data_IF_110281642238
#
_entry.id   IF_110281642238
#
_cell.length_a   1.000
_cell.length_b   1.000
_cell.length_c   1.000
_cell.angle_alpha   90.00
_cell.angle_beta   90.00
_cell.angle_gamma   90.00
#
_symmetry.space_group_name_H-M   'P 1'
#
loop_
_entity.id
_entity.type
_entity.pdbx_description
1 polymer ?
#
# COMPACT_ATOMS: atom_id res chain seq x y z
N UNK A 1 -2.34 -38.02 -38.89
CA UNK A 1 -2.55 -36.43 -38.78
C UNK A 1 -3.73 -35.77 -37.87
N UNK A 2 -3.09 -35.07 -37.00
CA UNK A 2 -2.59 -33.82 -36.83
C UNK A 2 -4.12 -32.84 -36.60
N UNK A 3 -4.29 -32.41 -35.67
CA UNK A 3 -3.38 -31.45 -34.85
C UNK A 3 -3.89 -31.20 -33.45
N UNK A 4 -2.84 -30.94 -32.68
CA UNK A 4 -2.93 -29.71 -31.88
C UNK A 4 -3.68 -28.66 -31.48
N UNK A 5 -4.13 -27.81 -30.74
CA UNK A 5 -4.49 -26.45 -31.03
C UNK A 5 -4.37 -26.03 -29.59
N UNK A 6 -2.72 -25.40 -29.42
CA UNK A 6 -2.03 -24.85 -28.17
C UNK A 6 -2.46 -23.55 -28.13
N UNK A 7 -3.54 -23.24 -27.20
CA UNK A 7 -4.50 -21.84 -26.75
C UNK A 7 -3.07 -21.20 -25.95
N UNK A 8 -2.46 -19.85 -26.64
CA UNK A 8 -1.42 -18.98 -26.10
C UNK A 8 -2.56 -18.22 -25.55
N UNK A 9 -2.52 -18.15 -24.02
CA UNK A 9 -3.05 -17.08 -23.12
C UNK A 9 -2.19 -15.98 -22.84
N UNK A 10 -2.56 -14.42 -23.75
CA UNK A 10 -2.17 -13.47 -23.35
C UNK A 10 -2.60 -12.77 -22.27
N UNK A 11 -1.96 -12.45 -20.86
CA UNK A 11 -2.08 -12.14 -19.66
C UNK A 11 -2.10 -10.17 -20.05
N UNK A 12 -2.79 -10.13 -19.93
CA UNK A 12 -2.79 -8.59 -20.26
C UNK A 12 -2.85 -7.84 -18.82
N UNK A 13 -1.79 -7.80 -18.30
CA UNK A 13 -1.48 -6.36 -17.17
C UNK A 13 -1.85 -5.19 -17.44
N UNK A 14 -3.04 -4.69 -16.78
CA UNK A 14 -3.65 -3.25 -16.90
C UNK A 14 -2.35 -2.47 -15.99
N UNK A 15 -2.02 -1.92 -16.33
CA UNK A 15 -0.88 -0.55 -16.02
C UNK A 15 -1.77 1.07 -16.21
N UNK A 16 -2.80 1.57 -14.96
CA UNK A 16 -3.09 2.72 -15.41
C UNK A 16 -1.94 3.73 -15.52
N UNK A 17 -1.82 4.27 -16.68
CA UNK A 17 -0.78 5.39 -17.24
C UNK A 17 -1.65 6.84 -17.25
N UNK A 18 -1.80 7.54 -15.94
CA UNK A 18 -2.20 8.44 -15.89
C UNK A 18 -0.72 9.73 -15.74
N UNK A 19 -0.11 10.31 -16.75
CA UNK A 19 0.64 10.78 -16.65
C UNK A 19 -0.08 12.32 -15.66
N UNK A 20 0.15 12.92 -14.47
CA UNK A 20 -0.35 13.99 -14.70
C UNK A 20 0.80 14.94 -14.72
N UNK A 21 0.00 15.79 -15.75
CA UNK A 21 0.65 17.31 -16.69
C UNK A 21 1.02 18.46 -15.14
N UNK A 22 2.31 18.59 -15.26
CA UNK A 22 2.78 19.74 -13.79
C UNK A 22 3.26 20.44 -14.63
N UNK A 23 2.37 21.96 -14.86
CA UNK A 23 3.07 22.86 -15.46
C UNK A 23 4.02 23.77 -14.46
N UNK A 24 5.03 24.09 -14.86
CA UNK A 24 6.09 24.79 -13.96
C UNK A 24 4.95 26.44 -13.74
N UNK A 25 5.36 26.95 -12.65
CA UNK A 25 4.27 28.18 -12.43
C UNK A 25 5.59 29.34 -11.69
N UNK A 26 6.17 29.99 -12.81
CA UNK A 26 7.01 30.97 -12.84
C UNK A 26 6.56 32.17 -11.79
N UNK A 27 6.22 31.97 -10.71
CA UNK A 27 6.91 33.72 -9.62
C UNK A 27 7.39 33.71 -8.83
N UNK A 28 8.73 34.46 -9.27
CA UNK A 28 9.58 34.67 -8.65
C UNK A 28 9.22 35.76 -8.11
N UNK A 29 9.40 36.01 -6.59
CA UNK A 29 9.06 37.61 -5.75
C UNK A 29 10.50 37.21 -5.25
N UNK A 30 11.30 38.29 -5.07
CA UNK A 30 12.55 38.88 -4.41
C UNK A 30 12.39 39.20 -3.20
N UNK A 31 13.14 38.68 -1.78
CA UNK A 31 13.31 39.29 -0.78
C UNK A 31 14.97 39.41 -0.36
N UNK A 32 15.99 39.90 -0.31
CA UNK A 32 17.10 40.53 -0.73
C UNK A 32 17.71 41.21 1.06
N UNK A 33 18.92 41.38 1.02
CA UNK A 33 19.70 42.03 2.32
C UNK A 33 19.15 41.95 4.15
N UNK A 34 19.70 41.69 5.15
CA UNK A 34 21.50 41.49 4.91
C UNK A 34 21.74 41.46 6.55
N UNK A 35 22.70 40.90 6.72
CA UNK A 35 24.19 41.58 7.86
C UNK A 35 23.66 41.55 9.46
N UNK A 36 24.37 40.99 10.06
CA UNK A 36 26.03 40.76 10.25
C UNK A 36 26.04 40.26 11.70
N UNK A 37 26.98 40.12 12.13
CA UNK A 37 27.84 39.83 13.75
C UNK A 37 28.39 38.47 14.14
N UNK A 38 29.41 37.81 13.97
CA UNK A 38 30.81 38.13 14.74
C UNK A 38 30.47 37.83 16.04
N UNK A 39 31.17 36.80 16.54
CA UNK A 39 33.03 36.31 16.76
C UNK A 39 33.64 35.56 17.58
N UNK A 40 34.16 34.40 17.66
CA UNK A 40 35.47 34.55 18.42
C UNK A 40 35.34 33.59 19.81
N UNK A 41 36.38 32.25 19.83
CA UNK A 41 36.63 31.81 21.03
C UNK A 41 37.36 30.78 20.90
N UNK A 42 39.05 30.59 21.70
CA UNK A 42 39.97 30.07 21.32
C UNK A 42 40.34 29.14 22.33
N UNK A 43 41.40 27.86 22.24
CA UNK A 43 41.87 27.24 22.76
C UNK A 43 41.44 25.53 23.70
N UNK A 44 42.84 24.54 23.44
CA UNK A 44 43.60 24.24 23.79
C UNK A 44 43.77 22.93 23.32
N UNK A 45 45.37 22.10 22.70
CA UNK A 45 46.31 21.81 23.10
C UNK A 45 46.34 20.82 23.28
N UNK A 46 47.15 20.14 22.00
CA UNK A 46 47.88 18.74 22.36
C UNK A 46 47.78 16.85 23.15
N UNK A 47 48.33 16.12 22.13
CA UNK A 47 49.06 14.90 22.66
C UNK A 47 49.32 14.71 21.18
N UNK A 48 50.91 14.72 21.01
CA UNK A 48 51.76 14.13 20.32
C UNK A 48 51.54 12.19 20.66
N UNK A 49 51.59 11.47 19.25
CA UNK A 49 52.50 10.18 19.60
C UNK A 49 52.26 9.58 18.35
N UNK A 50 53.62 9.62 18.00
CA UNK A 50 54.29 9.39 16.44
C UNK A 50 54.29 8.10 16.68
N UNK A 51 53.66 7.39 15.38
CA UNK A 51 55.01 5.94 15.10
C UNK A 51 54.24 4.60 14.14
N UNK A 52 54.03 4.47 13.18
CA UNK A 52 53.33 2.97 12.68
C UNK A 52 52.99 2.45 11.56
N UNK A 53 53.95 3.08 10.04
CA UNK A 53 54.02 2.89 9.40
C UNK A 53 53.89 1.43 8.76
N UNK A 54 52.63 0.74 8.09
CA UNK A 54 52.70 -0.28 7.44
C UNK A 54 51.44 -0.35 6.46
N UNK A 55 52.26 -0.49 4.74
CA UNK A 55 51.45 -0.18 3.73
C UNK A 55 50.57 -1.36 3.51
N UNK A 56 49.46 -0.94 2.54
CA UNK A 56 49.01 -2.09 1.29
C UNK A 56 47.61 -2.43 2.09
N UNK A 57 46.32 -1.66 1.64
CA UNK A 57 45.34 -2.29 1.10
C UNK A 57 44.37 -1.65 1.06
N UNK A 58 44.30 -1.80 -0.45
CA UNK A 58 43.44 -0.57 -2.09
C UNK A 58 41.76 -1.29 -1.15
N UNK A 59 40.99 0.04 -1.27
CA UNK A 59 39.20 -0.21 -1.54
C UNK A 59 38.75 -1.29 -0.93
N UNK A 60 37.85 -1.10 0.21
CA UNK A 60 36.58 -1.48 0.26
C UNK A 60 36.22 0.12 0.95
N UNK A 61 35.37 0.91 0.44
CA UNK A 61 35.10 2.10 1.12
C UNK A 61 33.72 1.75 1.55
N UNK A 62 33.61 1.21 2.70
CA UNK A 62 31.94 1.03 3.47
C UNK A 62 31.57 2.15 3.95
N UNK A 63 30.45 2.09 3.09
CA UNK A 63 29.54 3.37 2.59
C UNK A 63 28.76 3.11 3.94
N UNK A 64 29.10 3.32 4.90
CA UNK A 64 28.03 3.88 6.56
C UNK A 64 26.43 3.65 5.95
N UNK A 65 26.00 3.09 5.34
CA UNK A 65 24.57 3.20 4.62
C UNK A 65 23.92 2.85 6.00
N UNK A 66 23.23 3.83 6.93
CA UNK A 66 22.18 3.69 7.63
C UNK A 66 21.58 2.28 6.93
N UNK A 67 21.21 1.38 7.51
CA UNK A 67 20.21 0.32 7.34
C UNK A 67 18.90 1.07 7.00
N UNK A 68 18.36 0.41 5.79
CA UNK A 68 17.11 0.79 5.34
C UNK A 68 16.06 0.81 6.34
N UNK A 69 15.27 1.60 6.57
CA UNK A 69 14.50 2.12 7.85
C UNK A 69 12.94 0.48 7.57
N UNK A 70 13.34 -0.32 6.87
CA UNK A 70 12.45 -1.63 6.75
C UNK A 70 13.15 -2.87 6.71
N UNK A 71 12.98 -4.02 7.20
CA UNK A 71 13.19 -5.07 7.12
C UNK A 71 12.54 -6.61 6.81
N UNK A 72 12.68 -7.41 6.23
CA UNK A 72 12.32 -8.58 5.72
C UNK A 72 12.22 -9.53 6.44
N UNK A 73 10.57 -9.92 7.31
CA UNK A 73 10.63 -11.27 8.55
C UNK A 73 10.68 -12.33 7.23
N UNK A 74 10.46 -13.54 7.87
CA UNK A 74 10.54 -14.73 7.01
C UNK A 74 8.58 -14.73 6.47
N UNK A 75 7.53 -14.21 6.78
CA UNK A 75 6.16 -14.36 6.46
C UNK A 75 5.91 -12.50 4.84
N UNK A 76 6.72 -11.75 6.08
CA UNK A 76 6.36 -10.40 5.35
C UNK A 76 7.52 -10.36 4.92
N UNK A 77 7.27 -9.77 3.29
CA UNK A 77 8.68 -9.17 2.90
C UNK A 77 8.42 -7.44 2.56
N UNK A 78 9.54 -7.10 2.43
CA UNK A 78 9.18 -5.69 1.93
C UNK A 78 9.28 -5.66 0.52
N UNK A 79 7.97 -4.59 -0.12
CA UNK A 79 8.31 -4.59 -1.53
C UNK A 79 9.21 -3.33 -2.26
N UNK A 80 10.45 -3.47 -2.56
CA UNK A 80 11.10 -2.30 -2.98
C UNK A 80 11.18 -2.19 -4.43
N UNK A 81 10.93 -1.07 -4.78
CA UNK A 81 11.24 -0.49 -6.26
C UNK A 81 13.37 -0.16 -6.68
N UNK A 82 13.39 -0.70 -7.49
CA UNK A 82 15.10 -0.83 -7.60
C UNK A 82 15.10 -0.05 -9.12
N UNK A 83 15.89 0.98 -8.75
CA UNK A 83 16.38 1.77 -9.74
C UNK A 83 17.19 1.10 -11.00
N UNK A 84 16.85 2.05 -12.00
CA UNK A 84 18.39 1.27 -13.53
C UNK A 84 19.80 1.67 -12.63
N UNK A 85 19.99 2.58 -11.55
CA UNK A 85 21.28 2.96 -10.77
C UNK A 85 21.84 1.70 -9.91
N UNK A 86 20.40 1.19 -9.18
CA UNK A 86 20.89 0.23 -8.27
C UNK A 86 20.12 0.53 -6.95
N UNK A 87 19.62 1.92 -7.16
CA UNK A 87 18.98 2.54 -5.65
C UNK A 87 17.95 1.49 -5.01
N UNK A 88 17.32 1.91 -3.88
CA UNK A 88 16.52 1.04 -3.56
C UNK A 88 15.36 1.99 -2.73
N UNK A 89 13.82 2.19 -3.23
CA UNK A 89 13.15 2.77 -2.51
C UNK A 89 12.08 1.57 -1.95
N UNK A 90 11.91 1.61 -0.30
CA UNK A 90 10.51 1.05 0.01
C UNK A 90 9.46 1.75 -0.73
N UNK A 91 8.26 0.46 -0.97
CA UNK A 91 7.09 0.82 -1.92
C UNK A 91 6.10 1.01 -0.91
N UNK A 92 5.99 1.23 0.08
CA UNK A 92 5.34 1.18 1.38
C UNK A 92 4.42 0.07 1.36
N UNK A 93 4.87 -1.66 0.46
CA UNK A 93 3.58 -2.25 0.61
C UNK A 93 4.27 -3.49 1.62
N UNK A 94 3.99 -4.72 1.54
CA UNK A 94 4.38 -5.76 1.82
C UNK A 94 3.99 -7.00 1.01
N UNK A 95 4.39 -7.87 1.07
CA UNK A 95 4.22 -9.23 0.22
C UNK A 95 4.07 -9.84 1.92
N UNK A 96 2.77 -10.50 1.81
CA UNK A 96 2.76 -11.70 2.71
C UNK A 96 2.61 -12.57 1.74
N UNK A 97 3.92 -13.98 1.98
CA UNK A 97 4.19 -14.94 1.34
C UNK A 97 3.25 -16.04 1.84
N UNK A 98 2.88 -16.02 2.83
CA UNK A 98 1.91 -17.37 3.11
C UNK A 98 0.29 -17.44 2.20
N UNK A 99 -0.02 -16.02 2.50
CA UNK A 99 -1.77 -16.05 2.16
C UNK A 99 -1.40 -15.36 0.24
N UNK A 100 -0.24 -14.99 0.02
CA UNK A 100 0.78 -14.64 -1.73
C UNK A 100 -0.40 -13.45 -2.26
N UNK A 101 -0.29 -12.48 -1.20
CA UNK A 101 -0.36 -10.64 -1.30
C UNK A 101 -0.18 -9.51 -1.02
N UNK A 102 -0.22 -8.80 -1.98
CA UNK A 102 0.28 -7.59 -1.22
C UNK A 102 -0.54 -6.87 -0.29
N UNK A 103 0.02 -6.01 0.85
CA UNK A 103 -0.25 -5.34 2.05
C UNK A 103 0.08 -4.04 2.92
N UNK A 104 -1.02 -3.64 3.33
CA UNK A 104 -0.03 -2.48 4.09
C UNK A 104 -0.81 -2.71 5.66
N UNK A 105 -0.01 -2.42 6.54
CA UNK A 105 -0.40 -1.75 8.03
C UNK A 105 -1.42 -1.01 8.22
N UNK A 106 -2.75 -0.99 8.98
CA UNK A 106 -3.88 -0.68 9.13
C UNK A 106 -4.40 -1.65 10.43
N UNK A 107 -5.77 -0.55 10.87
CA UNK A 107 -6.32 -0.72 11.89
C UNK A 107 -7.35 -1.81 11.53
N UNK A 108 -7.48 -2.72 12.19
CA UNK A 108 -8.61 -4.01 11.56
C UNK A 108 -9.62 -4.10 12.65
N UNK A 109 -10.41 -5.18 12.33
CA UNK A 109 -12.08 -4.73 13.54
C UNK A 109 -11.57 -5.34 14.96
N UNK A 110 -10.71 -6.01 15.13
CA UNK A 110 -10.43 -6.57 16.31
C UNK A 110 -9.29 -5.08 17.50
N UNK A 111 -9.38 -4.38 16.44
CA UNK A 111 -8.80 -2.66 17.31
C UNK A 111 -6.72 -3.38 17.16
N UNK A 112 -6.56 -4.17 16.43
CA UNK A 112 -5.02 -4.02 16.25
C UNK A 112 -4.42 -3.68 15.00
N UNK A 113 -3.56 -3.12 14.75
CA UNK A 113 -2.80 -3.03 13.59
C UNK A 113 -2.67 -4.10 12.91
N UNK A 114 -2.91 -4.21 11.68
CA UNK A 114 -2.58 -5.70 10.51
C UNK A 114 -2.53 -5.32 9.43
N UNK A 115 -1.71 -6.19 8.91
CA UNK A 115 -0.91 -6.06 7.24
C UNK A 115 -2.42 -6.50 6.58
N UNK A 116 -3.08 -5.49 6.11
CA UNK A 116 -4.32 -6.15 5.70
C UNK A 116 -4.08 -5.66 4.25
N UNK A 117 -4.63 -7.25 3.43
CA UNK A 117 -4.22 -7.01 2.02
C UNK A 117 -5.21 -5.63 1.31
N UNK A 118 -4.58 -5.41 0.14
CA UNK A 118 -5.30 -5.15 -1.39
C UNK A 118 -6.52 -5.29 -1.63
N UNK A 119 -7.32 -4.40 -1.21
CA UNK A 119 -8.97 -4.84 -0.98
C UNK A 119 -10.16 -3.69 -1.98
N UNK A 120 -10.71 -4.39 -2.46
CA UNK A 120 -12.10 -3.37 -3.04
C UNK A 120 -12.66 -3.34 -1.94
N UNK A 121 -13.56 -1.60 -2.01
CA UNK A 121 -14.75 -1.66 -1.12
C UNK A 121 -15.99 -2.30 -1.14
N UNK A 122 -16.52 -2.91 -0.01
CA UNK A 122 -18.05 -3.45 -0.34
C UNK A 122 -18.95 -2.06 -0.73
N UNK A 123 -19.59 -2.17 -1.82
CA UNK A 123 -20.05 -1.15 -2.64
C UNK A 123 -21.94 -0.79 -2.80
N UNK A 124 -22.32 -2.09 -2.78
CA UNK A 124 -23.63 -2.32 -2.32
C UNK A 124 -24.60 -3.34 -1.97
N UNK A 125 -25.66 -3.89 -2.38
CA UNK A 125 -26.41 -5.13 -2.30
C UNK A 125 -26.90 -6.07 -3.23
N UNK A 126 -27.30 -7.17 -3.18
CA UNK A 126 -27.54 -7.90 -4.24
C UNK A 126 -28.88 -8.27 -4.73
N UNK A 127 -29.89 -7.69 -3.38
CA UNK A 127 -30.98 -8.00 -3.22
C UNK A 127 -31.86 -6.51 -2.64
N UNK A 128 -33.02 -6.90 -3.00
CA UNK A 128 -34.12 -6.04 -2.59
C UNK A 128 -34.18 -5.70 -1.38
N UNK A 129 -33.46 -6.40 -0.35
CA UNK A 129 -33.66 -6.26 1.30
C UNK A 129 -32.07 -5.53 1.82
N UNK A 130 -31.44 -5.44 0.70
CA UNK A 130 -30.10 -5.33 1.18
C UNK A 130 -29.38 -5.56 2.19
N UNK A 131 -29.72 -7.26 2.22
CA UNK A 131 -28.96 -7.56 3.22
C UNK A 131 -27.79 -8.66 2.42
N UNK A 132 -27.71 -8.72 1.44
CA UNK A 132 -26.49 -9.49 0.47
C UNK A 132 -25.73 -8.27 0.30
N UNK A 133 -24.31 -8.34 0.44
CA UNK A 133 -23.17 -7.60 -0.14
C UNK A 133 -22.77 -7.88 -1.22
N UNK A 134 -22.28 -6.99 -1.90
CA UNK A 134 -21.49 -6.89 -3.45
C UNK A 134 -20.45 -6.08 -3.27
N UNK A 135 -19.23 -6.22 -4.17
CA UNK A 135 -18.45 -5.19 -4.69
C UNK A 135 -18.56 -5.37 -6.37
N UNK A 136 -17.93 -4.17 -6.78
CA UNK A 136 -17.48 -4.08 -8.14
C UNK A 136 -15.97 -4.13 -8.35
N UNK A 137 -15.90 -4.72 -9.35
CA UNK A 137 -14.25 -4.46 -9.93
C UNK A 137 -14.86 -3.96 -11.73
N UNK A 138 -13.71 -3.12 -12.07
CA UNK A 138 -13.86 -3.04 -13.45
C UNK A 138 -13.69 -3.44 -14.56
N UNK A 139 -14.61 -4.18 -15.21
CA UNK A 139 -14.57 -5.14 -16.63
C UNK A 139 -13.32 -5.37 -17.16
N UNK A 140 -12.82 -6.66 -17.08
CA UNK A 140 -11.85 -7.14 -17.78
C UNK A 140 -10.64 -7.48 -16.75
N UNK A 141 -11.33 -6.65 -15.23
CA UNK A 141 -9.77 -6.72 -14.37
C UNK A 141 -10.18 -7.97 -13.55
N UNK A 142 -9.42 -8.89 -13.56
CA UNK A 142 -9.66 -9.49 -11.80
C UNK A 142 -9.50 -9.02 -10.71
N UNK A 143 -10.80 -9.24 -9.54
CA UNK A 143 -11.27 -8.78 -8.39
C UNK A 143 -10.41 -8.90 -7.82
N UNK A 144 -9.74 -8.25 -6.82
CA UNK A 144 -9.29 -8.38 -5.79
C UNK A 144 -9.81 -9.89 -4.81
N UNK A 145 -8.64 -10.87 -4.43
CA UNK A 145 -9.60 -11.67 -3.25
C UNK A 145 -9.87 -11.01 -1.81
N UNK A 146 -10.20 -9.99 -1.97
CA UNK A 146 -10.70 -9.74 -0.54
C UNK A 146 -11.21 -8.32 -0.60
N UNK A 147 -12.40 -8.09 0.28
CA UNK A 147 -13.57 -6.75 0.07
C UNK A 147 -13.03 -6.27 1.46
N UNK A 148 -13.32 -4.92 1.61
CA UNK A 148 -13.24 -4.59 3.00
C UNK A 148 -15.07 -3.29 3.32
N UNK A 149 -15.10 -3.72 4.62
CA UNK A 149 -16.05 -2.46 5.07
C UNK A 149 -15.20 -1.81 5.86
N UNK A 150 -15.73 -0.57 6.59
CA UNK A 150 -15.39 0.34 7.38
C UNK A 150 -16.40 -0.01 8.15
N UNK A 151 -16.07 -0.21 9.81
CA UNK A 151 -16.82 -0.88 10.61
C UNK A 151 -17.78 -0.35 11.41
N UNK A 152 -18.71 1.25 10.54
CA UNK A 152 -19.57 1.75 10.81
C UNK A 152 -18.99 2.68 12.40
N UNK A 153 -18.15 2.34 13.46
CA UNK A 153 -17.75 3.41 14.36
C UNK A 153 -17.21 4.16 13.81
N UNK A 154 -18.09 4.93 14.24
CA UNK A 154 -17.81 6.62 13.94
C UNK A 154 -16.14 6.65 14.62
N UNK A 155 -15.15 7.40 14.32
CA UNK A 155 -14.12 7.53 14.89
C UNK A 155 -14.62 8.54 15.39
N UNK A 156 -14.48 8.86 16.81
CA UNK A 156 -14.21 9.74 17.93
C UNK A 156 -12.82 10.52 18.09
N UNK A 157 -12.84 11.40 17.32
CA UNK A 157 -11.55 12.02 17.07
C UNK A 157 -10.51 11.92 16.31
N UNK A 158 -10.30 11.99 14.71
CA UNK A 158 -9.03 11.78 14.12
C UNK A 158 -8.72 10.16 13.91
N UNK A 159 -9.60 9.06 14.46
CA UNK A 159 -9.18 7.75 13.91
C UNK A 159 -10.00 7.66 12.56
N UNK A 160 -8.99 6.55 12.13
CA UNK A 160 -9.69 5.78 11.14
C UNK A 160 -10.27 4.62 12.00
N UNK A 161 -11.70 4.27 10.97
CA UNK A 161 -12.33 3.29 11.69
C UNK A 161 -11.89 1.88 10.91
N UNK A 162 -11.89 0.71 12.03
CA UNK A 162 -11.14 -0.53 11.81
C UNK A 162 -11.98 -0.77 10.35
N UNK A 163 -11.06 -1.75 9.94
CA UNK A 163 -11.79 -2.56 8.68
C UNK A 163 -12.15 -3.94 9.15
N UNK A 164 -13.24 -4.35 8.51
CA UNK A 164 -13.76 -5.66 8.72
C UNK A 164 -13.52 -6.25 7.45
N UNK A 165 -13.16 -7.45 6.97
CA UNK A 165 -12.20 -7.95 5.60
C UNK A 165 -13.34 -9.39 4.92
N UNK A 166 -13.86 -9.14 4.05
CA UNK A 166 -14.66 -10.19 3.36
C UNK A 166 -14.19 -10.67 2.48
N UNK A 167 -14.13 -12.38 1.79
CA UNK A 167 -13.81 -12.81 0.81
C UNK A 167 -14.71 -12.22 -0.44
N UNK A 168 -13.94 -12.31 -1.60
CA UNK A 168 -14.46 -11.64 -3.17
C UNK A 168 -15.06 -13.11 -3.57
N UNK A 169 -16.45 -13.32 -3.92
CA UNK A 169 -17.12 -14.23 -4.71
C UNK A 169 -17.46 -14.40 -5.60
N UNK A 170 -18.61 -15.62 -6.27
CA UNK A 170 -18.50 -15.37 -7.18
C UNK A 170 -19.22 -14.19 -8.30
N UNK A 171 -18.88 -13.99 -9.41
CA UNK A 171 -19.39 -12.93 -10.12
C UNK A 171 -21.08 -13.38 -10.61
N UNK A 172 -21.79 -12.00 -10.39
CA UNK A 172 -22.84 -11.69 -10.65
C UNK A 172 -23.77 -10.83 -11.38
N UNK A 173 -25.24 -10.91 -11.76
CA UNK A 173 -25.83 -10.25 -12.67
C UNK A 173 -25.01 -8.64 -12.59
N UNK A 174 -24.94 -8.27 -13.83
CA UNK A 174 -24.61 -6.63 -13.43
C UNK A 174 -25.69 -5.79 -13.06
N UNK A 175 -26.17 -6.02 -11.98
CA UNK A 175 -27.20 -5.14 -11.75
C UNK A 175 -27.05 -4.96 -9.71
N UNK A 176 -27.70 -4.14 -9.06
CA UNK A 176 -27.41 -3.62 -7.71
C UNK A 176 -28.18 -3.17 -7.46
N UNK A 177 -28.30 -3.32 -5.84
CA UNK A 177 -29.36 -2.09 -4.82
C UNK A 177 -28.38 -1.01 -3.98
N UNK A 178 -28.88 0.11 -3.47
CA UNK A 178 -28.13 0.53 -2.82
C UNK A 178 -28.98 1.08 -1.56
N UNK A 179 -28.54 1.24 -0.22
CA UNK A 179 -29.16 1.76 0.83
C UNK A 179 -29.22 3.42 0.73
N UNK A 180 -30.72 3.68 0.93
CA UNK A 180 -30.70 5.06 1.20
C UNK A 180 -31.51 4.97 2.78
N UNK A 181 -31.13 5.43 3.52
CA UNK A 181 -31.95 5.65 5.19
C UNK A 181 -32.45 4.19 5.09
N UNK A 182 -33.50 4.29 6.02
CA UNK A 182 -34.22 2.44 5.79
C UNK A 182 -34.11 1.56 4.56
N UNK A 183 -34.60 2.50 3.25
CA UNK A 183 -35.29 1.84 2.06
C UNK A 183 -33.79 1.38 1.08
N UNK A 184 -34.44 0.26 0.83
CA UNK A 184 -33.10 -0.52 -0.24
C UNK A 184 -33.73 0.21 -1.95
N UNK A 185 -32.92 0.93 -2.20
CA UNK A 185 -32.75 1.35 -4.04
C UNK A 185 -32.53 0.43 -4.87
N UNK A 186 -33.28 0.25 -6.23
CA UNK A 186 -32.60 -0.64 -7.46
C UNK A 186 -33.94 -1.45 -7.63
N UNK A 187 -33.26 -2.09 -8.60
CA UNK A 187 -31.92 -2.38 -9.47
C UNK A 187 -31.46 -1.36 -10.31
N UNK A 188 -30.00 -0.94 -10.19
CA UNK A 188 -28.97 -0.11 -10.94
C UNK A 188 -28.50 -0.71 -11.72
N UNK A 189 -28.01 -0.47 -12.81
CA UNK A 189 -26.80 -1.19 -13.54
C UNK A 189 -25.31 -1.10 -13.38
N UNK A 190 -24.75 -2.01 -13.12
CA UNK A 190 -23.33 -1.39 -13.34
C UNK A 190 -22.40 -1.62 -14.62
N UNK A 191 -22.78 -0.23 -15.27
CA UNK A 191 -22.12 -0.07 -16.73
C UNK A 191 -20.98 0.02 -16.18
N UNK A 192 -19.83 -0.41 -16.82
CA UNK A 192 -18.24 -0.40 -17.30
C UNK A 192 -17.75 -1.74 -15.99
N UNK A 193 -18.47 -2.20 -15.02
CA UNK A 193 -17.97 -2.67 -14.04
C UNK A 193 -18.68 -4.56 -13.87
N UNK A 194 -17.95 -5.13 -13.39
CA UNK A 194 -18.37 -6.67 -12.94
C UNK A 194 -18.62 -6.72 -11.66
N UNK A 195 -20.10 -7.29 -11.46
CA UNK A 195 -20.27 -7.42 -9.94
C UNK A 195 -19.94 -8.59 -9.32
N UNK A 196 -19.82 -8.65 -8.23
CA UNK A 196 -19.37 -9.85 -7.48
C UNK A 196 -20.09 -9.68 -5.75
N UNK A 197 -20.08 -11.56 -5.35
CA UNK A 197 -20.89 -11.47 -4.17
C UNK A 197 -19.91 -11.56 -3.33
N UNK A 198 -20.18 -10.70 -2.10
CA UNK A 198 -19.15 -10.41 -0.53
C UNK A 198 -19.10 -11.73 -0.01
N UNK A 199 -18.70 -12.74 0.36
CA UNK A 199 -18.69 -13.89 1.18
C UNK A 199 -18.00 -14.02 2.59
N UNK A 200 -17.45 -14.78 2.79
CA UNK A 200 -17.82 -14.66 5.20
C UNK A 200 -16.76 -14.21 5.09
N UNK A 201 -17.28 -13.21 6.03
CA UNK A 201 -16.03 -12.28 6.79
C UNK A 201 -14.69 -12.94 7.46
N UNK A 202 -13.69 -12.92 7.05
CA UNK A 202 -12.25 -13.19 7.04
C UNK A 202 -11.34 -12.51 8.96
N UNK A 203 -11.30 -14.03 9.78
CA UNK A 203 -10.77 -13.11 11.10
C UNK A 203 -9.76 -12.15 10.86
N UNK A 204 -9.55 -11.02 11.54
CA UNK A 204 -8.35 -10.30 11.61
C UNK A 204 -7.23 -11.37 11.77
N UNK A 205 -7.16 -12.11 13.21
CA UNK A 205 -6.23 -12.82 13.19
C UNK A 205 -5.18 -13.69 11.58
N UNK A 206 -6.03 -14.17 10.63
CA UNK A 206 -5.38 -14.39 9.81
C UNK A 206 -4.18 -13.67 9.09
N UNK A 207 -4.24 -12.05 9.54
CA UNK A 207 -2.97 -11.08 8.86
C UNK A 207 -2.59 -11.02 10.10
N UNK A 208 -1.19 -10.73 9.34
CA UNK A 208 -0.12 -10.42 10.71
C UNK A 208 0.18 -8.83 11.47
N UNK A 209 0.26 -9.28 12.64
CA UNK A 209 -0.36 -7.81 13.73
C UNK A 209 1.36 -7.02 13.41
N UNK A 210 1.08 -5.85 13.54
CA UNK A 210 2.29 -4.90 13.76
C UNK A 210 1.90 -4.14 14.72
N UNK A 211 3.10 -3.52 15.29
CA UNK A 211 3.11 -2.48 16.33
C UNK A 211 4.07 -1.40 16.17
N UNK A 212 4.05 -0.47 16.89
CA UNK A 212 4.62 0.78 16.42
C UNK A 212 5.98 0.54 17.14
N UNK A 213 7.05 0.89 16.87
CA UNK A 213 8.23 1.47 18.01
C UNK A 213 8.91 2.90 17.66
N UNK A 214 9.67 3.07 18.55
CA UNK A 214 10.35 4.44 18.17
C UNK A 214 11.45 4.45 18.36
N UNK A 215 12.12 4.51 17.19
CA UNK A 215 13.74 4.05 17.29
C UNK A 215 14.25 5.32 17.66
#
# INVERSE_FOLDING_TARGET
MKRSILLIALLAACAANEKPNIQPDDTNTSMSSSDAAASSGVGGSNSTGSGGSSAGGSNAGGSNQSPPGWESGTRLRAVVIKGSDGSKQFYHRWRDTTLNVDCSFQSASDGKTRCIPQTVPIYGYSDAGCTSFITVAPKNCTPPKYATLSSGVTPTCGGSAPWEIFLVGQKLAPTYYTKSGANCVGPQNADGYDVFAVGAKVPPSQFVEGSYVVE
#
